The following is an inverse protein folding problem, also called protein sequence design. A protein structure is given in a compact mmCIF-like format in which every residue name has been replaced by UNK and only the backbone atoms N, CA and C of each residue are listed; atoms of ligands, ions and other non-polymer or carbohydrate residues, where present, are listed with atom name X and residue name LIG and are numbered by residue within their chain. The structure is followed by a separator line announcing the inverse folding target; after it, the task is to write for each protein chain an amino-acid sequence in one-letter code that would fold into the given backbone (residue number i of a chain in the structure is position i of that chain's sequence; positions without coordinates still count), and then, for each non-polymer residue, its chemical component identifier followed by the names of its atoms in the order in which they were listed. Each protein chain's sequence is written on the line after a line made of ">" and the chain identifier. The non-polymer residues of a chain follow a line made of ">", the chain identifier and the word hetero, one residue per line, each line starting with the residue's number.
data_IF_356918019635
#
_entry.id   IF_356918019635
#
_cell.length_a   1.000
_cell.length_b   1.000
_cell.length_c   1.000
_cell.angle_alpha   90.00
_cell.angle_beta   90.00
_cell.angle_gamma   90.00
#
_symmetry.space_group_name_H-M   'P 1'
#
loop_
_entity.id
_entity.type
_entity.pdbx_description
1 polymer ?
#
# COMPACT_ATOMS: atom_id res chain seq x y z
N UNK A 1 -34.05 -69.95 59.52
CA UNK A 1 -33.43 -68.65 58.95
C UNK A 1 -31.70 -68.44 59.92
N UNK A 2 -30.65 -68.93 59.54
CA UNK A 2 -29.57 -68.10 58.66
C UNK A 2 -28.88 -67.35 60.20
N UNK A 3 -27.67 -67.69 60.44
CA UNK A 3 -26.69 -66.97 61.25
C UNK A 3 -26.27 -65.72 60.10
N UNK A 4 -25.46 -65.04 61.30
CA UNK A 4 -23.96 -64.82 60.88
C UNK A 4 -22.94 -63.88 62.38
N UNK A 5 -22.52 -64.12 62.89
CA UNK A 5 -20.81 -63.49 62.97
C UNK A 5 -20.72 -62.38 63.01
N UNK A 6 -19.97 -61.49 63.47
CA UNK A 6 -18.78 -60.65 63.28
C UNK A 6 -17.65 -60.92 63.87
N UNK A 7 -16.52 -61.10 63.02
CA UNK A 7 -15.39 -61.25 63.60
C UNK A 7 -14.20 -60.22 63.71
N UNK A 8 -13.34 -59.97 64.55
CA UNK A 8 -12.13 -58.77 64.86
C UNK A 8 -11.01 -58.65 63.75
N UNK A 9 -10.95 -57.17 63.87
CA UNK A 9 -9.83 -56.26 63.37
C UNK A 9 -8.48 -56.51 62.17
N UNK A 10 -8.01 -56.22 61.43
CA UNK A 10 -7.41 -54.51 61.11
C UNK A 10 -6.83 -54.04 60.30
N UNK A 11 -6.54 -52.21 59.90
CA UNK A 11 -5.74 -52.13 59.46
C UNK A 11 -5.69 -52.44 57.49
N UNK A 12 -5.87 -51.26 56.87
CA UNK A 12 -4.82 -50.83 55.56
C UNK A 12 -5.42 -49.50 55.16
N UNK A 13 -3.83 -48.86 55.08
CA UNK A 13 -3.68 -47.41 55.08
C UNK A 13 -3.60 -47.01 53.29
N UNK A 14 -4.63 -46.15 53.06
CA UNK A 14 -4.52 -45.69 51.31
C UNK A 14 -3.87 -44.81 51.05
N UNK A 15 -2.25 -45.75 50.01
CA UNK A 15 -1.62 -44.59 49.41
C UNK A 15 -2.30 -43.69 48.48
N UNK A 16 -2.44 -42.64 47.99
CA UNK A 16 -3.15 -41.68 47.63
C UNK A 16 -1.64 -41.49 46.55
N UNK A 17 -1.66 -42.36 45.02
CA UNK A 17 -0.50 -41.79 44.02
C UNK A 17 -1.09 -40.56 43.35
N UNK A 18 -0.27 -39.78 43.18
CA UNK A 18 -0.97 -38.23 43.06
C UNK A 18 -0.34 -38.34 40.82
N UNK A 19 -1.00 -38.46 40.15
CA UNK A 19 -0.40 -38.56 38.39
C UNK A 19 -0.49 -36.84 38.58
N UNK A 20 0.55 -36.69 37.97
CA UNK A 20 0.79 -35.07 37.45
C UNK A 20 0.64 -34.82 36.10
N UNK A 21 -0.41 -34.75 35.98
CA UNK A 21 -0.78 -34.44 34.22
C UNK A 21 0.07 -33.29 33.84
N UNK A 22 1.06 -33.73 33.19
CA UNK A 22 1.73 -32.76 32.27
C UNK A 22 1.14 -31.85 31.21
N UNK A 23 0.02 -31.31 31.21
CA UNK A 23 -0.09 -30.22 30.12
C UNK A 23 1.13 -29.39 29.75
N UNK A 24 1.26 -29.92 28.46
CA UNK A 24 2.44 -29.35 27.57
C UNK A 24 1.43 -27.76 27.29
N UNK A 25 1.94 -26.87 27.78
CA UNK A 25 1.38 -25.54 27.02
C UNK A 25 2.10 -25.10 25.42
N UNK A 26 1.19 -25.52 24.84
CA UNK A 26 1.69 -25.50 23.23
C UNK A 26 0.69 -23.78 23.28
N UNK A 27 1.88 -22.74 23.70
CA UNK A 27 1.67 -21.53 23.00
C UNK A 27 1.45 -21.37 21.18
N UNK A 28 0.47 -21.58 21.17
CA UNK A 28 -0.40 -21.51 19.85
C UNK A 28 -0.43 -20.05 19.75
N UNK A 29 0.34 -19.27 19.42
CA UNK A 29 0.12 -17.49 18.90
C UNK A 29 -1.17 -17.53 18.22
N UNK A 30 -2.39 -16.88 18.51
CA UNK A 30 -3.77 -17.18 17.96
C UNK A 30 -3.47 -16.88 16.52
N UNK A 31 -3.50 -17.85 15.43
CA UNK A 31 -3.18 -17.87 13.86
C UNK A 31 -4.57 -16.44 13.51
N UNK A 32 -3.92 -15.43 13.86
CA UNK A 32 -4.14 -13.98 12.97
C UNK A 32 -4.17 -13.87 11.79
N UNK A 33 -5.34 -14.01 10.55
CA UNK A 33 -5.49 -13.59 9.36
C UNK A 33 -5.21 -12.81 8.67
N UNK A 34 -3.58 -12.45 8.80
CA UNK A 34 -2.34 -11.21 8.20
C UNK A 34 -3.13 -10.86 6.88
N UNK A 35 -4.44 -11.71 6.52
CA UNK A 35 -5.01 -11.29 4.79
C UNK A 35 -5.93 -10.74 4.98
N UNK A 36 -6.82 -10.86 6.05
CA UNK A 36 -8.25 -10.47 6.37
C UNK A 36 -8.44 -9.72 5.69
N UNK A 37 -8.36 -8.37 5.37
CA UNK A 37 -8.75 -7.23 4.89
C UNK A 37 -8.19 -7.25 3.66
N UNK A 38 -7.75 -7.84 3.02
CA UNK A 38 -6.48 -7.80 1.45
C UNK A 38 -7.25 -8.87 0.88
N UNK A 39 -7.26 -8.38 -0.59
CA UNK A 39 -7.56 -9.20 -1.61
C UNK A 39 -6.69 -9.58 -2.71
N UNK A 40 -6.54 -10.82 -2.65
CA UNK A 40 -5.16 -11.71 -3.39
C UNK A 40 -5.24 -11.26 -4.74
N UNK A 41 -4.01 -10.35 -5.48
CA UNK A 41 -4.14 -10.10 -7.11
C UNK A 41 -3.76 -11.30 -7.94
N UNK A 42 -2.44 -11.52 -7.32
CA UNK A 42 -2.24 -12.50 -8.41
C UNK A 42 -0.99 -13.30 -7.59
N UNK A 43 -0.55 -14.65 -7.96
CA UNK A 43 0.25 -15.01 -7.58
C UNK A 43 1.54 -15.84 -9.03
N UNK A 44 2.97 -15.11 -8.66
CA UNK A 44 4.14 -14.73 -9.20
C UNK A 44 4.81 -16.14 -8.91
N UNK A 45 5.28 -17.23 -9.22
CA UNK A 45 5.98 -18.78 -9.09
C UNK A 45 7.30 -18.56 -9.64
N UNK A 46 8.19 -19.12 -8.90
CA UNK A 46 9.44 -20.47 -9.69
C UNK A 46 9.49 -21.43 -9.47
N UNK A 47 10.73 -22.02 -9.42
CA UNK A 47 10.76 -23.54 -8.98
C UNK A 47 10.61 -24.18 -7.58
N UNK A 48 10.91 -23.17 -6.32
CA UNK A 48 10.69 -23.59 -4.75
C UNK A 48 10.05 -22.55 -4.27
N UNK A 49 9.24 -21.68 -4.58
CA UNK A 49 8.42 -20.54 -3.88
C UNK A 49 7.05 -20.06 -4.97
N UNK A 50 5.85 -19.62 -3.93
CA UNK A 50 5.19 -18.69 -4.68
C UNK A 50 4.84 -17.51 -3.96
N UNK A 51 4.59 -16.31 -4.50
CA UNK A 51 4.59 -15.11 -4.24
C UNK A 51 3.34 -14.77 -4.55
N UNK A 52 2.34 -14.50 -3.30
CA UNK A 52 1.25 -14.40 -3.40
C UNK A 52 1.12 -12.60 -3.10
N UNK A 53 0.59 -11.85 -4.03
CA UNK A 53 0.71 -10.38 -4.01
C UNK A 53 -0.94 -10.02 -4.15
N UNK A 54 -1.08 -9.35 -3.02
CA UNK A 54 -2.58 -8.59 -2.28
C UNK A 54 -2.18 -6.73 -2.41
N UNK A 55 -3.82 -6.37 -2.28
CA UNK A 55 -4.28 -5.10 -2.46
C UNK A 55 -5.57 -5.23 -1.34
N UNK A 56 -5.66 -4.20 -1.25
CA UNK A 56 -7.19 -3.84 -0.35
C UNK A 56 -8.35 -4.01 -1.40
N UNK A 57 -8.05 -3.35 -2.73
CA UNK A 57 -9.17 -3.66 -3.49
C UNK A 57 -9.39 -5.27 -4.69
N UNK A 58 -7.87 -5.84 -4.65
CA UNK A 58 -8.11 -6.83 -5.35
C UNK A 58 -7.32 -6.61 -6.51
N UNK A 59 -6.82 -5.16 -7.03
CA UNK A 59 -6.32 -4.78 -8.46
C UNK A 59 -5.40 -3.80 -8.40
N UNK A 60 -4.28 -4.16 -9.46
CA UNK A 60 -3.14 -2.78 -9.97
C UNK A 60 -4.50 -2.06 -10.22
N UNK A 61 -4.11 -0.46 -9.97
CA UNK A 61 -4.24 0.55 -10.90
C UNK A 61 -3.50 1.77 -11.64
N UNK A 62 -3.61 2.34 -12.62
CA UNK A 62 -2.88 3.87 -12.58
C UNK A 62 -2.81 4.72 -10.92
N UNK A 63 -1.84 5.28 -10.89
CA UNK A 63 -1.60 5.74 -9.72
C UNK A 63 -1.03 5.27 -8.40
N UNK A 64 -1.20 5.26 -7.33
CA UNK A 64 -0.38 4.64 -6.41
C UNK A 64 -1.16 3.51 -5.22
N UNK A 65 -0.08 2.34 -5.34
CA UNK A 65 -1.05 1.14 -4.89
C UNK A 65 -0.11 0.84 -3.77
N UNK A 66 -1.09 0.52 -2.84
CA UNK A 66 -0.22 0.11 -1.33
C UNK A 66 -0.04 -1.72 -1.80
N UNK A 67 1.15 -2.57 -1.61
CA UNK A 67 1.02 -3.77 -2.30
C UNK A 67 1.36 -4.79 -1.13
N UNK A 68 0.73 -5.67 -1.09
CA UNK A 68 1.32 -6.55 0.64
C UNK A 68 1.85 -7.99 -0.48
N UNK A 69 2.90 -8.77 0.36
CA UNK A 69 3.33 -10.19 -0.41
C UNK A 69 3.15 -11.01 0.64
N UNK A 70 3.08 -12.18 0.16
CA UNK A 70 3.40 -13.59 0.98
C UNK A 70 4.94 -14.01 0.60
N UNK A 71 5.20 -14.81 0.88
CA UNK A 71 6.24 -16.17 0.08
C UNK A 71 6.14 -17.62 0.77
N UNK A 72 5.85 -18.35 0.20
CA UNK A 72 4.94 -19.62 0.55
C UNK A 72 6.38 -20.74 -0.01
N UNK A 73 6.73 -21.93 0.29
CA UNK A 73 7.37 -23.04 -0.38
C UNK A 73 6.32 -23.60 -0.84
N UNK A 74 6.78 -24.61 -1.78
CA UNK A 74 5.97 -25.72 -2.80
C UNK A 74 4.90 -26.41 -2.24
N UNK A 75 5.31 -26.82 -0.30
CA UNK A 75 4.64 -27.69 0.41
C UNK A 75 3.35 -26.56 1.27
N UNK A 76 3.67 -25.13 0.88
CA UNK A 76 2.43 -24.49 1.20
C UNK A 76 2.60 -23.98 2.94
N UNK A 77 3.91 -24.27 3.34
CA UNK A 77 4.65 -23.41 4.76
C UNK A 77 4.73 -22.00 4.06
N UNK A 78 4.86 -21.08 5.03
CA UNK A 78 5.24 -19.79 4.92
C UNK A 78 6.81 -19.45 5.06
N UNK A 79 7.73 -18.18 4.39
CA UNK A 79 8.85 -17.96 4.60
C UNK A 79 8.59 -16.90 5.36
N UNK A 80 9.28 -16.78 6.56
CA UNK A 80 9.21 -15.36 7.73
C UNK A 80 9.77 -14.42 7.31
N UNK A 81 11.36 -14.96 7.18
CA UNK A 81 12.91 -14.71 7.29
C UNK A 81 13.13 -14.17 6.01
N UNK A 82 12.88 -13.56 4.93
CA UNK A 82 13.10 -13.22 3.58
C UNK A 82 13.54 -11.45 3.69
N UNK A 83 14.35 -11.17 3.20
CA UNK A 83 14.75 -9.59 2.93
C UNK A 83 14.18 -9.34 1.40
N UNK A 84 13.53 -8.65 0.86
CA UNK A 84 12.82 -8.51 -0.21
C UNK A 84 13.11 -7.07 -1.00
N UNK A 85 12.58 -7.20 -2.39
CA UNK A 85 12.90 -5.94 -3.37
C UNK A 85 12.11 -6.27 -4.54
N UNK A 86 11.51 -5.30 -4.98
CA UNK A 86 10.95 -5.38 -5.98
C UNK A 86 11.49 -3.95 -7.26
N UNK A 87 11.30 -4.97 -8.64
CA UNK A 87 11.47 -3.52 -9.65
C UNK A 87 10.51 -4.01 -10.57
N UNK A 88 9.43 -3.11 -10.62
CA UNK A 88 8.45 -3.45 -12.18
C UNK A 88 8.79 -2.29 -13.14
N UNK A 89 8.55 -2.93 -14.35
CA UNK A 89 9.24 -2.79 -15.35
C UNK A 89 7.80 -2.37 -16.69
N UNK A 90 7.45 -1.45 -17.05
CA UNK A 90 6.52 -1.83 -18.35
C UNK A 90 7.55 -1.61 -20.16
N UNK A 91 7.21 -2.74 -20.68
CA UNK A 91 7.31 -3.26 -22.08
C UNK A 91 6.35 -2.44 -22.55
N UNK A 92 7.18 -1.73 -23.86
CA UNK A 92 6.34 -1.08 -24.69
C UNK A 92 7.45 -1.75 -25.94
N UNK A 93 6.82 -1.64 -27.37
CA UNK A 93 7.12 -1.86 -28.80
C UNK A 93 8.45 -1.73 -28.53
N UNK A 94 8.99 -0.36 -28.38
CA UNK A 94 10.61 0.04 -29.18
C UNK A 94 11.28 0.53 -27.10
N UNK A 95 10.63 0.55 -26.39
CA UNK A 95 11.29 0.94 -25.29
C UNK A 95 10.70 0.78 -23.94
N UNK A 96 11.37 0.52 -22.61
CA UNK A 96 10.99 -0.03 -21.43
C UNK A 96 11.36 1.44 -20.33
N UNK A 97 10.76 1.25 -19.21
CA UNK A 97 10.38 1.97 -18.45
C UNK A 97 10.41 1.39 -17.23
N UNK A 98 10.82 2.04 -16.06
CA UNK A 98 10.31 2.21 -14.64
C UNK A 98 9.73 2.86 -14.29
N UNK A 99 8.62 2.64 -13.02
CA UNK A 99 7.97 3.35 -12.30
C UNK A 99 8.33 3.75 -10.63
N UNK A 100 7.96 4.94 -9.96
CA UNK A 100 8.07 5.29 -8.64
C UNK A 100 7.63 3.88 -7.63
N UNK A 101 8.68 3.53 -6.97
CA UNK A 101 8.08 2.41 -6.18
C UNK A 101 9.17 2.62 -4.50
N UNK A 102 8.22 2.32 -3.62
CA UNK A 102 9.05 2.08 -1.87
C UNK A 102 9.96 0.93 -2.15
N UNK A 103 10.70 0.75 -0.81
CA UNK A 103 11.44 -0.09 -0.15
C UNK A 103 9.64 -1.36 0.42
N UNK A 104 10.57 -2.26 -0.11
CA UNK A 104 9.73 -3.46 0.99
C UNK A 104 10.34 -3.69 1.97
N UNK A 105 9.10 -3.71 3.22
CA UNK A 105 9.61 -3.93 4.56
C UNK A 105 8.71 -5.12 5.09
N UNK A 106 8.66 -5.99 6.44
CA UNK A 106 7.53 -6.93 6.96
C UNK A 106 6.69 -5.46 7.49
N UNK A 107 5.76 -6.36 7.46
CA UNK A 107 4.66 -5.59 8.01
C UNK A 107 4.85 -5.59 9.31
N UNK A 108 4.58 -4.57 10.70
CA UNK A 108 4.09 -4.45 11.41
C UNK A 108 3.10 -5.77 12.53
N UNK A 109 3.08 -6.39 13.66
CA UNK A 109 2.01 -7.08 13.80
C UNK A 109 2.27 -8.61 13.29
N UNK A 110 2.73 -8.59 12.19
CA UNK A 110 2.68 -9.63 11.57
C UNK A 110 3.88 -10.92 11.21
N UNK A 111 3.72 -11.55 10.88
CA UNK A 111 4.80 -12.69 10.73
C UNK A 111 5.21 -13.35 8.98
N UNK A 112 3.70 -13.20 8.35
CA UNK A 112 4.58 -13.83 6.78
C UNK A 112 4.26 -12.37 6.02
N UNK A 113 3.76 -11.53 6.24
CA UNK A 113 3.48 -10.60 5.81
C UNK A 113 4.42 -9.46 5.21
N UNK A 114 4.74 -9.04 3.81
CA UNK A 114 5.30 -8.09 3.56
C UNK A 114 4.70 -6.78 3.11
N UNK A 115 5.16 -5.30 2.98
CA UNK A 115 4.43 -4.23 2.24
C UNK A 115 5.82 -3.27 2.17
N UNK A 116 4.89 -2.66 0.81
CA UNK A 116 5.36 -1.63 0.01
C UNK A 116 4.30 -0.95 -0.83
N UNK A 117 5.17 -0.08 -1.43
CA UNK A 117 3.85 0.58 -2.41
C UNK A 117 4.77 0.43 -4.43
N UNK A 118 3.70 0.80 -4.87
CA UNK A 118 3.74 0.92 -6.20
C UNK A 118 3.44 2.08 -7.15
N UNK A 119 4.34 2.94 -7.86
CA UNK A 119 3.09 4.30 -8.66
C UNK A 119 2.95 4.01 -9.91
N UNK A 120 2.40 3.47 -10.52
CA UNK A 120 2.36 2.72 -11.94
C UNK A 120 1.70 4.29 -12.86
N UNK A 121 2.11 4.82 -13.53
CA UNK A 121 2.12 5.59 -14.21
C UNK A 121 0.63 5.54 -15.54
N UNK A 122 0.80 4.15 -15.76
CA UNK A 122 0.05 3.90 -16.93
C UNK A 122 -0.63 2.81 -16.85
N UNK A 123 -1.80 2.63 -17.31
CA UNK A 123 -2.25 0.93 -17.39
C UNK A 123 -1.61 -0.02 -18.24
N UNK A 124 -2.22 -1.31 -18.33
CA UNK A 124 -1.79 -2.23 -18.81
C UNK A 124 -2.29 -2.38 -20.36
N UNK A 125 -2.00 -2.70 -21.22
CA UNK A 125 -3.09 -3.16 -22.70
C UNK A 125 -2.35 -4.20 -23.03
N UNK A 126 -2.89 -4.88 -24.72
CA UNK A 126 -2.35 -6.19 -24.96
C UNK A 126 -1.03 -5.97 -25.63
N UNK A 127 -0.75 -5.11 -25.86
CA UNK A 127 0.64 -4.35 -26.58
C UNK A 127 1.49 -4.32 -25.51
N UNK A 128 1.69 -3.18 -24.34
CA UNK A 128 1.91 -2.83 -23.84
C UNK A 128 1.73 -3.15 -22.17
N UNK A 129 2.86 -3.96 -21.01
CA UNK A 129 2.62 -4.45 -20.10
C UNK A 129 3.37 -4.09 -18.98
N UNK A 130 2.75 -4.25 -17.95
CA UNK A 130 3.59 -4.27 -16.68
C UNK A 130 4.34 -5.59 -16.40
N UNK A 131 5.30 -6.00 -16.09
CA UNK A 131 6.29 -6.88 -15.73
C UNK A 131 6.79 -6.58 -14.16
N UNK A 132 6.84 -7.41 -13.16
CA UNK A 132 7.02 -6.88 -11.73
C UNK A 132 8.52 -8.16 -11.18
N UNK A 133 9.47 -7.83 -11.43
CA UNK A 133 10.61 -8.91 -10.44
C UNK A 133 10.43 -8.72 -9.07
N UNK A 134 10.42 -9.71 -8.71
CA UNK A 134 10.65 -9.81 -7.05
C UNK A 134 12.12 -10.60 -6.58
N UNK A 135 12.94 -9.67 -6.33
CA UNK A 135 13.90 -10.28 -5.38
C UNK A 135 13.88 -10.57 -4.32
N UNK A 136 14.53 -11.91 -3.52
CA UNK A 136 14.29 -12.28 -2.37
C UNK A 136 15.62 -13.12 -1.66
N UNK A 137 16.13 -12.67 -0.67
CA UNK A 137 16.79 -13.54 0.00
C UNK A 137 16.35 -14.52 1.17
N UNK A 138 16.17 -15.86 1.23
CA UNK A 138 16.15 -16.49 2.59
C UNK A 138 17.31 -17.19 2.87
N UNK A 139 18.27 -17.26 4.10
CA UNK A 139 19.26 -17.06 5.03
C UNK A 139 20.60 -17.16 4.29
N UNK A 140 20.47 -15.81 3.35
CA UNK A 140 21.33 -15.22 2.25
C UNK A 140 21.46 -16.18 1.12
N UNK A 141 20.91 -17.26 0.56
CA UNK A 141 20.12 -17.60 -0.66
C UNK A 141 19.49 -16.84 -1.63
N UNK A 142 19.82 -16.34 -2.93
CA UNK A 142 19.06 -15.45 -3.38
C UNK A 142 18.01 -16.42 -4.35
N UNK A 143 16.71 -15.55 -4.50
CA UNK A 143 15.76 -16.16 -5.70
C UNK A 143 14.98 -15.00 -5.98
N UNK A 144 14.42 -15.08 -7.38
CA UNK A 144 13.73 -14.31 -8.23
C UNK A 144 12.52 -15.02 -8.87
N UNK A 145 11.42 -14.31 -8.36
CA UNK A 145 10.56 -14.34 -9.10
C UNK A 145 9.51 -13.32 -10.05
N UNK A 146 9.54 -13.74 -11.27
CA UNK A 146 8.99 -12.26 -12.50
C UNK A 146 8.49 -12.98 -13.43
N UNK A 147 6.96 -11.99 -13.36
CA UNK A 147 6.12 -12.00 -14.19
C UNK A 147 5.44 -10.71 -14.54
N UNK A 148 4.20 -10.56 -15.27
CA UNK A 148 3.43 -9.59 -16.42
C UNK A 148 2.43 -9.73 -15.15
N UNK A 149 2.10 -8.56 -14.94
CA UNK A 149 1.03 -8.01 -13.99
C UNK A 149 0.08 -7.22 -14.83
N UNK A 150 -1.43 -7.29 -14.26
CA UNK A 150 -1.79 -6.51 -15.16
C UNK A 150 -2.67 -5.22 -14.17
N UNK A 151 -2.10 -4.11 -14.63
CA UNK A 151 -2.41 -2.80 -14.38
C UNK A 151 -3.67 -1.92 -14.79
N UNK A 152 -4.95 -1.70 -14.35
CA UNK A 152 -6.38 -1.28 -14.69
C UNK A 152 -5.99 0.27 -14.88
N UNK A 153 -6.95 0.91 -15.45
CA UNK A 153 -6.91 2.32 -15.23
C UNK A 153 -7.57 2.99 -14.55
N UNK A 154 -7.40 3.96 -13.70
CA UNK A 154 -8.08 4.50 -12.48
C UNK A 154 -9.29 5.13 -13.09
N UNK A 155 -10.25 4.88 -12.32
CA UNK A 155 -11.45 5.80 -12.62
C UNK A 155 -12.00 7.11 -12.67
N UNK A 156 -10.58 7.46 -11.77
CA UNK A 156 -10.37 9.16 -11.30
C UNK A 156 -8.99 9.59 -11.17
N UNK A 157 -8.64 10.32 -11.74
CA UNK A 157 -6.85 11.00 -11.89
C UNK A 157 -6.37 11.12 -10.33
N UNK A 158 -6.08 9.93 -10.03
CA UNK A 158 -5.03 10.16 -8.95
C UNK A 158 -3.82 10.49 -8.90
N UNK A 159 -3.30 10.34 -10.26
CA UNK A 159 -1.85 10.55 -10.61
C UNK A 159 -1.57 11.59 -12.10
N UNK A 160 -0.68 12.60 -11.47
CA UNK A 160 0.07 13.88 -11.79
C UNK A 160 1.53 13.51 -12.74
N UNK A 161 1.55 13.23 -13.50
CA UNK A 161 2.90 13.22 -14.82
C UNK A 161 2.97 14.22 -15.18
N UNK A 162 4.17 15.30 -15.48
CA UNK A 162 4.04 16.66 -15.65
C UNK A 162 5.66 16.99 -15.67
N UNK A 163 5.57 18.20 -16.68
CA UNK A 163 7.03 18.72 -16.63
C UNK A 163 7.13 20.16 -16.05
N UNK A 164 7.95 20.49 -14.87
CA UNK A 164 7.54 21.69 -14.69
C UNK A 164 8.45 22.70 -15.24
N UNK A 165 7.88 24.05 -14.79
CA UNK A 165 9.17 25.60 -15.28
C UNK A 165 10.85 25.26 -15.45
N UNK A 166 10.89 24.86 -14.37
CA UNK A 166 12.21 24.19 -14.20
C UNK A 166 12.53 23.16 -15.31
N UNK A 167 12.28 22.45 -16.32
CA UNK A 167 12.73 21.70 -17.08
C UNK A 167 12.50 20.25 -16.36
N UNK A 168 12.10 19.62 -14.95
CA UNK A 168 12.50 18.55 -14.52
C UNK A 168 10.67 17.56 -14.65
N UNK A 169 11.11 16.46 -14.80
CA UNK A 169 9.76 15.76 -15.04
C UNK A 169 9.26 14.97 -13.65
N UNK A 170 8.15 15.60 -13.24
CA UNK A 170 7.75 15.04 -12.03
C UNK A 170 6.22 14.21 -11.77
N UNK A 171 6.09 13.37 -10.97
CA UNK A 171 5.12 12.29 -10.74
C UNK A 171 4.56 12.99 -9.68
N UNK A 172 3.11 13.28 -9.36
CA UNK A 172 2.68 13.32 -7.89
C UNK A 172 1.10 12.10 -7.83
N UNK A 173 1.12 11.78 -6.93
CA UNK A 173 0.73 10.80 -6.87
C UNK A 173 -0.38 10.44 -5.29
N UNK A 174 -1.36 10.66 -5.24
CA UNK A 174 -2.49 10.85 -4.23
C UNK A 174 -2.47 8.96 -3.52
N UNK A 175 -1.90 9.29 -2.31
CA UNK A 175 -1.70 8.62 -1.72
C UNK A 175 -3.11 8.20 -0.22
N UNK A 176 -3.35 9.60 0.40
CA UNK A 176 -4.82 9.23 1.19
C UNK A 176 -5.65 10.33 0.58
N UNK A 177 -7.17 10.33 1.63
CA UNK A 177 -7.85 9.15 1.55
C UNK A 177 -7.67 8.32 0.56
N UNK A 178 -7.74 6.73 0.95
CA UNK A 178 -8.89 5.85 0.74
C UNK A 178 -9.91 5.85 0.75
N UNK A 179 -10.15 6.13 1.32
CA UNK A 179 -11.88 6.51 2.02
C UNK A 179 -12.36 7.22 2.28
N UNK A 180 -12.25 8.90 1.25
CA UNK A 180 -13.15 9.95 1.79
C UNK A 180 -14.29 10.13 2.75
N UNK A 181 -14.55 11.39 3.27
CA UNK A 181 -15.70 11.23 4.18
C UNK A 181 -16.02 12.75 4.39
N UNK A 182 -17.81 13.13 4.19
CA UNK A 182 -17.80 14.49 4.54
C UNK A 182 -17.43 14.83 5.74
N UNK A 183 -16.42 14.78 5.77
CA UNK A 183 -15.54 15.60 7.28
C UNK A 183 -13.74 16.29 6.57
N UNK A 184 -13.07 16.55 7.47
CA UNK A 184 -12.07 16.67 7.17
C UNK A 184 -11.03 15.39 7.35
N UNK A 185 -10.14 15.31 5.85
CA UNK A 185 -9.88 13.78 5.71
C UNK A 185 -8.10 14.28 5.58
N UNK A 186 -7.75 13.37 6.74
CA UNK A 186 -5.89 13.38 6.28
C UNK A 186 -5.98 13.36 4.72
N UNK A 187 -5.37 14.19 4.05
CA UNK A 187 -4.65 14.35 2.48
C UNK A 187 -3.15 13.56 2.84
N UNK A 188 -2.50 12.68 1.55
CA UNK A 188 -1.21 12.44 1.74
C UNK A 188 -1.44 12.40 0.13
N UNK A 189 0.20 12.75 -0.29
CA UNK A 189 0.69 12.42 -1.41
C UNK A 189 2.01 12.14 -1.51
N UNK A 190 2.54 11.86 -2.92
CA UNK A 190 3.86 11.29 -2.86
C UNK A 190 4.41 12.17 -4.06
N UNK A 191 5.40 13.08 -4.11
CA UNK A 191 6.15 13.79 -5.65
C UNK A 191 7.46 12.85 -5.65
N UNK A 192 7.75 12.51 -6.71
CA UNK A 192 9.13 12.16 -7.17
C UNK A 192 9.13 12.94 -8.38
N UNK A 193 10.62 12.94 -8.93
CA UNK A 193 11.26 13.45 -9.60
C UNK A 193 11.85 12.50 -10.24
N UNK A 194 11.86 11.96 -11.97
CA UNK A 194 12.42 11.37 -12.67
C UNK A 194 14.07 11.63 -13.07
N UNK A 195 14.84 10.44 -12.85
CA UNK A 195 16.37 10.53 -13.38
C UNK A 195 16.60 9.55 -14.26
N UNK A 196 15.75 9.83 -15.55
CA UNK A 196 15.81 8.51 -16.55
C UNK A 196 14.75 7.69 -17.00
N UNK A 197 15.00 7.20 -17.19
CA UNK A 197 13.73 5.61 -17.34
C UNK A 197 13.12 4.86 -16.73
N UNK A 198 13.94 5.36 -15.48
CA UNK A 198 14.22 3.83 -14.33
C UNK A 198 14.53 3.96 -12.97
N UNK A 199 15.04 5.28 -13.08
CA UNK A 199 15.29 6.09 -11.77
C UNK A 199 14.34 7.35 -11.04
N UNK A 200 14.38 7.31 -10.11
CA UNK A 200 13.13 7.92 -9.49
C UNK A 200 13.11 8.38 -8.03
N UNK A 201 13.58 9.82 -7.66
CA UNK A 201 13.89 10.33 -5.80
C UNK A 201 12.38 11.16 -5.53
N UNK A 202 12.45 10.61 -4.70
CA UNK A 202 11.66 11.44 -3.41
C UNK A 202 11.99 13.10 -3.33
N UNK A 203 11.24 13.93 -4.34
CA UNK A 203 10.96 15.58 -4.07
C UNK A 203 11.03 15.94 -2.82
N UNK A 204 12.11 16.60 -1.89
CA UNK A 204 12.04 17.23 -0.62
C UNK A 204 11.70 18.32 -0.80
N UNK A 205 11.55 19.00 0.04
CA UNK A 205 11.05 20.52 1.05
C UNK A 205 10.10 21.22 -0.30
N UNK A 206 9.36 20.81 -0.92
CA UNK A 206 8.31 21.41 -1.81
C UNK A 206 6.94 21.27 -1.17
N UNK A 207 6.12 22.54 -1.71
CA UNK A 207 5.16 22.17 -1.17
C UNK A 207 4.04 22.25 -1.80
N UNK A 208 2.55 21.35 -2.06
CA UNK A 208 1.64 20.84 -3.04
C UNK A 208 0.10 21.78 -2.56
N UNK A 209 0.16 22.68 -3.04
CA UNK A 209 -1.22 23.65 -2.73
C UNK A 209 -2.69 23.01 -3.06
N UNK A 210 -3.63 23.00 -2.24
CA UNK A 210 -4.72 22.12 -2.64
C UNK A 210 -6.34 23.38 -2.97
N UNK A 211 -6.90 23.49 -3.85
CA UNK A 211 -8.20 24.10 -3.38
C UNK A 211 -8.93 23.22 -4.40
N UNK A 212 -10.11 22.34 -3.58
CA UNK A 212 -11.09 21.38 -3.87
C UNK A 212 -12.08 22.44 -4.45
N UNK A 213 -12.80 21.96 -5.65
CA UNK A 213 -13.64 22.20 -6.24
C UNK A 213 -14.81 21.09 -6.81
N UNK A 214 -15.95 21.54 -6.36
CA UNK A 214 -16.94 20.56 -7.24
C UNK A 214 -17.75 21.47 -8.35
N UNK A 215 -16.80 20.91 -9.75
CA UNK A 215 -17.71 21.65 -10.74
C UNK A 215 -18.72 21.36 -11.13
N UNK A 216 -19.67 20.38 -10.78
CA UNK A 216 -20.67 20.07 -10.88
C UNK A 216 -22.33 20.79 -9.80
N UNK A 217 -21.51 22.06 -9.53
CA UNK A 217 -22.23 22.73 -8.48
C UNK A 217 -21.64 24.14 -8.67
N UNK A 218 -21.37 24.66 -9.99
CA UNK A 218 -20.72 25.94 -10.00
C UNK A 218 -19.69 26.42 -9.21
N UNK A 219 -18.47 25.40 -9.13
CA UNK A 219 -17.39 25.71 -8.73
C UNK A 219 -16.89 25.49 -7.23
N UNK A 220 -18.39 25.51 -6.46
CA UNK A 220 -18.13 25.04 -5.27
C UNK A 220 -16.89 24.46 -4.81
N UNK A 221 -16.89 25.13 -3.54
CA UNK A 221 -15.50 24.89 -2.55
C UNK A 221 -15.60 24.80 -0.92
N UNK A 222 -14.83 24.36 -0.58
CA UNK A 222 -14.51 23.83 0.93
C UNK A 222 -13.99 24.83 1.46
N UNK A 223 -14.28 25.10 2.82
CA UNK A 223 -13.46 25.47 3.52
C UNK A 223 -12.42 25.11 4.53
N UNK A 224 -11.43 25.19 5.44
CA UNK A 224 -10.93 24.55 6.02
C UNK A 224 -9.76 23.68 5.85
N UNK A 225 -8.83 23.65 4.54
CA UNK A 225 -8.30 23.21 3.90
C UNK A 225 -6.65 23.45 4.27
N UNK A 226 -5.60 22.41 4.44
CA UNK A 226 -4.43 22.83 4.27
C UNK A 226 -3.82 21.74 3.42
N UNK A 227 -2.51 22.65 2.66
CA UNK A 227 -2.00 22.61 1.85
C UNK A 227 -1.09 21.51 2.62
N UNK A 228 -0.74 20.65 1.19
CA UNK A 228 0.94 19.36 1.63
C UNK A 228 1.97 19.66 1.70
N UNK A 229 2.61 19.33 3.07
CA UNK A 229 4.03 19.64 3.25
C UNK A 229 4.57 18.61 3.35
N UNK A 230 5.85 18.34 3.36
CA UNK A 230 6.35 16.88 4.56
C UNK A 230 6.65 17.43 5.58
N UNK A 231 6.46 16.29 6.52
CA UNK A 231 7.08 16.00 7.40
C UNK A 231 8.40 15.88 8.36
N UNK A 232 8.79 14.80 7.18
CA UNK A 232 10.53 15.03 6.94
C UNK A 232 11.06 14.87 5.83
N UNK A 233 12.32 14.66 5.47
CA UNK A 233 12.79 14.45 4.08
C UNK A 233 12.42 12.92 3.31
N UNK A 234 12.23 12.72 2.75
CA UNK A 234 12.22 11.14 2.03
C UNK A 234 10.53 11.04 2.18
N UNK A 235 9.62 11.48 2.92
CA UNK A 235 8.31 11.32 3.72
C UNK A 235 7.22 11.63 2.50
N UNK A 236 6.00 11.54 2.93
CA UNK A 236 4.79 11.48 2.10
C UNK A 236 4.63 13.48 2.82
N UNK A 237 4.04 14.05 1.48
CA UNK A 237 3.58 15.09 1.59
C UNK A 237 1.89 15.25 1.86
N UNK A 238 1.50 15.80 3.35
CA UNK A 238 0.20 15.76 4.34
C UNK A 238 0.02 17.03 4.89
N UNK A 239 -1.23 17.03 4.60
CA UNK A 239 -2.38 18.22 4.85
C UNK A 239 -3.85 17.61 5.08
N UNK A 240 -4.72 18.79 4.71
CA UNK A 240 -6.01 18.43 5.55
C UNK A 240 -7.10 18.87 4.12
N UNK A 241 -7.79 17.79 3.84
CA UNK A 241 -8.79 18.14 2.80
C UNK A 241 -10.48 18.02 3.46
N UNK A 242 -11.26 19.11 3.36
CA UNK A 242 -12.03 19.35 3.99
C UNK A 242 -13.32 18.88 3.04
N UNK A 243 -14.19 17.86 3.09
CA UNK A 243 -15.20 17.64 2.09
C UNK A 243 -16.43 17.57 2.82
N UNK A 244 -17.31 18.99 2.61
CA UNK A 244 -18.88 19.03 2.84
C UNK A 244 -20.10 18.31 2.62
N UNK A 245 -19.87 18.12 1.46
CA UNK A 245 -20.70 17.03 0.96
C UNK A 245 -20.51 15.66 0.09
N UNK A 246 -21.08 14.94 -0.18
CA UNK A 246 -20.77 13.39 -0.85
C UNK A 246 -21.16 14.25 -2.39
N UNK A 247 -20.29 13.44 -3.51
CA UNK A 247 -20.44 13.46 -4.61
C UNK A 247 -18.66 13.75 -5.20
N UNK A 248 -18.61 14.08 -6.53
CA UNK A 248 -17.52 14.24 -7.52
C UNK A 248 -16.63 15.98 -6.81
N UNK A 249 -15.50 15.50 -6.51
CA UNK A 249 -14.69 16.48 -6.12
C UNK A 249 -13.10 16.37 -6.95
N UNK A 250 -12.90 18.04 -7.64
CA UNK A 250 -11.38 18.28 -8.34
C UNK A 250 -10.77 19.39 -7.30
N UNK A 251 -9.75 17.93 -7.09
CA UNK A 251 -8.51 18.70 -5.91
C UNK A 251 -7.71 19.44 -7.18
N UNK A 252 -7.60 20.78 -6.96
CA UNK A 252 -6.71 21.67 -8.05
C UNK A 252 -5.49 21.96 -7.35
N UNK A 253 -4.32 21.68 -7.85
CA UNK A 253 -3.26 21.70 -7.46
C UNK A 253 -1.94 22.58 -8.11
N UNK A 254 -1.25 23.14 -7.28
CA UNK A 254 -0.29 24.23 -7.29
C UNK A 254 0.75 23.32 -6.48
N UNK A 255 2.13 22.75 -7.48
CA UNK A 255 3.48 22.37 -6.91
C UNK A 255 4.34 24.06 -6.67
N UNK A 256 4.87 24.21 -5.53
CA UNK A 256 5.68 25.19 -5.70
C UNK A 256 6.68 24.85 -5.10
N UNK A 257 8.53 25.29 -5.40
CA UNK A 257 9.62 25.02 -5.11
C UNK A 257 9.54 25.35 -3.36
N UNK A 258 10.47 24.84 -2.79
CA UNK A 258 11.20 25.34 -1.43
C UNK A 258 11.14 27.18 -1.37
N UNK A 259 11.24 27.50 -2.93
CA UNK A 259 11.51 29.26 -2.45
C UNK A 259 9.98 29.99 -2.99
N UNK A 260 9.28 29.06 -2.93
CA UNK A 260 7.55 29.35 -3.47
C UNK A 260 7.48 29.75 -4.89
N UNK A 261 8.25 29.31 -5.83
CA UNK A 261 7.97 29.38 -7.14
C UNK A 261 6.77 28.22 -7.57
N UNK A 262 5.88 28.89 -8.19
CA UNK A 262 4.76 27.97 -8.74
C UNK A 262 5.47 27.38 -10.25
N UNK A 263 6.13 25.61 -9.89
CA UNK A 263 6.70 25.05 -11.17
C UNK A 263 5.52 24.38 -12.18
N UNK A 264 4.25 24.08 -11.62
CA UNK A 264 2.76 23.51 -12.21
C UNK A 264 1.99 24.06 -11.64
N UNK A 265 0.69 24.26 -12.44
CA UNK A 265 -0.61 24.26 -11.73
C UNK A 265 -1.21 25.41 -11.46
N UNK A 266 -1.93 26.52 -11.59
CA UNK A 266 -2.80 27.34 -11.66
C UNK A 266 -4.08 27.92 -10.64
N UNK A 267 -4.33 29.10 -10.06
CA UNK A 267 -4.70 29.25 -9.07
C UNK A 267 -6.33 28.84 -9.47
N UNK A 268 -6.76 28.67 -8.99
CA UNK A 268 -8.72 28.91 -9.35
C UNK A 268 -9.30 30.06 -9.33
N UNK A 269 -9.91 30.73 -10.02
CA UNK A 269 -10.32 32.10 -10.26
C UNK A 269 -11.81 32.05 -11.03
N UNK A 270 -12.63 32.94 -11.05
CA UNK A 270 -14.02 33.03 -11.95
C UNK A 270 -13.42 32.62 -13.22
N UNK A 271 -12.13 33.40 -13.78
CA UNK A 271 -11.48 32.92 -15.26
C UNK A 271 -11.20 32.15 -15.68
N UNK A 272 -10.53 30.94 -14.67
CA UNK A 272 -9.81 30.16 -14.85
C UNK A 272 -10.35 28.73 -13.55
N UNK A 273 -11.66 28.22 -13.38
CA UNK A 273 -11.89 27.29 -13.33
C UNK A 273 -11.37 25.81 -12.49
N UNK A 274 -10.62 25.71 -13.58
CA UNK A 274 -9.47 24.68 -13.17
C UNK A 274 -8.05 24.47 -12.89
N UNK A 275 -7.21 23.66 -11.90
CA UNK A 275 -6.01 23.90 -12.57
C UNK A 275 -5.59 22.90 -13.65
N UNK A 276 -3.99 22.93 -13.78
CA UNK A 276 -3.80 21.60 -15.14
C UNK A 276 -3.33 20.57 -14.52
N UNK A 277 -2.63 20.61 -13.25
CA UNK A 277 -2.82 19.26 -12.04
C UNK A 277 -4.09 19.37 -11.64
N UNK A 278 -4.16 18.09 -11.12
CA UNK A 278 -5.83 18.18 -9.83
C UNK A 278 -5.60 16.35 -9.47
N UNK A 279 -6.14 16.14 -8.56
CA UNK A 279 -6.86 14.94 -8.27
C UNK A 279 -8.46 15.09 -8.01
N UNK A 280 -8.93 13.38 -8.96
CA UNK A 280 -10.50 12.95 -8.42
C UNK A 280 -10.41 12.69 -7.33
N UNK A 281 -11.69 13.09 -7.17
CA UNK A 281 -12.27 11.99 -5.73
C UNK A 281 -13.73 12.11 -5.50
N UNK A 282 -14.39 10.63 -5.51
CA UNK A 282 -15.68 10.69 -5.51
C UNK A 282 -16.72 9.50 -4.81
N UNK A 283 -17.31 9.92 -4.11
CA UNK A 283 -17.86 9.31 -2.87
C UNK A 283 -19.05 9.65 -2.20
#
# INVERSE_FOLDING_TARGET
>A
MQLKNKITYPLLALFVSLFALSCSKDSSTPDTNETADLQQVITLSNDTHELELYTANGSFYSGYNEIFLRIKNKDGSFVNNASVTWVPTMQMASMRHSCPYSAVAKTSNTHSLYGGSIIFQMASNDAEHWELAISYTIDGQPYTALGRIMVREATKRTINVFRGTDNVNYILALVAPAKPQVAQNVMSAVLYKAEGMSGYTVVNNFKVKIDPRMPGMNNHSSPNNRDLVQAAAGGLYEGLLSLTMTGYWKINLQLEDASGNVLKGEKVTEANESSSIYFEIEF
#
